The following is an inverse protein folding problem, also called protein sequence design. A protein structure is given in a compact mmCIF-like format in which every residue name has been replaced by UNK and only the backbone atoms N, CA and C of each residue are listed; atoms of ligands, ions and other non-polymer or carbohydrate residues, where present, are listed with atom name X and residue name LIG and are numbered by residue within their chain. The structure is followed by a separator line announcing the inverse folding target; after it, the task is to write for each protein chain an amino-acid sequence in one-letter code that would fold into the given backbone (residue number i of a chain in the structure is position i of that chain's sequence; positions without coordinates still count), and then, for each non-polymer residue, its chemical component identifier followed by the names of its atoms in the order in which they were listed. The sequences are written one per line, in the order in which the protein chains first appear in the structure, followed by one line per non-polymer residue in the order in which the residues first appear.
data_IF_605893505527
#
_entry.id   IF_605893505527
#
_cell.length_a   1.000
_cell.length_b   1.000
_cell.length_c   1.000
_cell.angle_alpha   90.00
_cell.angle_beta   90.00
_cell.angle_gamma   90.00
#
_symmetry.space_group_name_H-M   'P 1'
#
loop_
_entity.id
_entity.type
_entity.pdbx_description
1 polymer ?
#
# COMPACT_ATOMS: atom_id res chain seq x y z
N UNK A 1 9.36 9.76 23.32
CA UNK A 1 9.12 10.72 22.06
C UNK A 1 9.12 10.32 20.87
N UNK A 2 8.27 9.09 20.87
CA UNK A 2 8.46 8.23 19.72
C UNK A 2 7.31 7.81 19.19
N UNK A 3 6.30 7.73 19.87
CA UNK A 3 4.87 7.29 19.10
C UNK A 3 4.23 7.98 17.90
N UNK A 4 4.77 9.23 18.15
CA UNK A 4 4.26 10.19 17.02
C UNK A 4 4.54 9.78 15.63
N UNK A 5 5.80 9.43 15.29
CA UNK A 5 6.38 9.56 13.75
C UNK A 5 5.66 8.60 13.30
N UNK A 6 5.18 7.23 14.08
CA UNK A 6 5.15 5.99 13.71
C UNK A 6 3.51 5.60 13.44
N UNK A 7 2.41 6.44 14.49
CA UNK A 7 1.36 6.83 13.92
C UNK A 7 1.07 7.77 13.17
N UNK A 8 1.63 8.78 12.53
CA UNK A 8 2.35 9.83 11.75
C UNK A 8 2.28 9.42 10.17
N UNK A 9 3.40 8.18 10.27
CA UNK A 9 2.92 7.36 8.66
C UNK A 9 1.94 6.47 8.73
N UNK A 10 1.55 5.96 9.43
CA UNK A 10 0.11 5.12 9.72
C UNK A 10 -0.96 6.46 8.93
N UNK A 11 -0.83 7.45 9.75
CA UNK A 11 -1.65 8.51 9.45
C UNK A 11 -1.87 9.25 7.95
N UNK A 12 -0.37 9.46 7.54
CA UNK A 12 -0.62 10.05 6.52
C UNK A 12 -0.64 9.11 5.08
N UNK A 13 -0.20 7.78 5.56
CA UNK A 13 -0.70 6.46 4.56
C UNK A 13 -2.31 6.65 4.65
N UNK A 14 -2.65 6.36 5.86
CA UNK A 14 -4.48 6.23 6.07
C UNK A 14 -5.36 7.53 5.08
N UNK A 15 -4.90 8.68 5.25
CA UNK A 15 -5.71 9.65 4.56
C UNK A 15 -5.05 10.71 3.48
N UNK A 16 -3.75 10.92 3.93
CA UNK A 16 -3.24 11.69 3.15
C UNK A 16 -2.66 10.98 1.67
N UNK A 17 -2.19 10.08 1.79
CA UNK A 17 -1.77 9.05 0.52
C UNK A 17 -3.15 8.55 -0.40
N UNK A 18 -4.51 8.49 0.05
CA UNK A 18 -5.43 8.52 -0.64
C UNK A 18 -5.49 8.77 -1.59
N UNK A 19 -5.81 10.62 -1.34
CA UNK A 19 -5.46 11.72 -2.80
C UNK A 19 -4.89 11.79 -3.43
N UNK A 20 -3.79 11.52 -2.89
CA UNK A 20 -2.67 11.39 -4.00
C UNK A 20 -2.61 10.14 -4.72
N UNK A 21 -2.73 9.37 -3.89
CA UNK A 21 -2.87 7.87 -5.10
C UNK A 21 -4.03 8.51 -6.13
N UNK A 22 -5.12 9.03 -5.68
CA UNK A 22 -6.33 9.15 -6.41
C UNK A 22 -5.70 10.55 -7.66
N UNK A 23 -4.71 11.38 -7.63
CA UNK A 23 -4.46 12.32 -8.34
C UNK A 23 -3.65 11.21 -9.81
N UNK A 24 -2.44 10.57 -8.91
CA UNK A 24 -1.75 9.77 -9.57
C UNK A 24 -2.55 8.52 -10.51
N UNK A 25 -3.12 8.46 -10.35
CA UNK A 25 -4.33 7.85 -11.09
C UNK A 25 -4.86 8.25 -11.99
N UNK A 26 -5.69 9.88 -12.04
CA UNK A 26 -5.88 10.65 -12.73
C UNK A 26 -5.01 10.92 -13.65
N UNK A 27 -3.77 11.48 -13.63
CA UNK A 27 -2.91 11.25 -14.66
C UNK A 27 -2.38 10.52 -15.29
N UNK A 28 -1.74 9.11 -14.46
CA UNK A 28 -1.45 8.03 -15.25
C UNK A 28 -2.70 7.60 -16.51
N UNK A 29 -4.18 8.08 -16.02
CA UNK A 29 -5.32 7.40 -17.04
C UNK A 29 -5.46 8.66 -17.86
N UNK A 30 -5.39 9.83 -17.65
CA UNK A 30 -5.13 10.79 -18.85
C UNK A 30 -3.77 10.76 -19.99
N UNK A 31 -2.97 10.38 -19.44
CA UNK A 31 -1.64 10.04 -20.53
C UNK A 31 -1.21 9.20 -21.03
N UNK A 32 -2.18 8.09 -20.24
CA UNK A 32 -2.19 6.18 -21.06
C UNK A 32 -1.36 5.37 -20.42
N UNK A 33 -0.78 6.35 -19.26
CA UNK A 33 0.51 5.31 -18.58
C UNK A 33 -0.03 4.33 -17.59
N UNK A 34 0.60 2.94 -17.85
CA UNK A 34 0.14 2.18 -16.71
C UNK A 34 0.00 1.97 -15.26
N UNK A 35 -1.17 2.26 -14.60
CA UNK A 35 -1.01 2.04 -12.99
C UNK A 35 -1.20 1.03 -12.58
N UNK A 36 0.36 0.91 -11.32
CA UNK A 36 0.28 -0.36 -10.90
C UNK A 36 0.44 0.02 -9.15
N UNK A 37 -0.49 -0.60 -8.55
CA UNK A 37 -0.61 -0.17 -7.08
C UNK A 37 -0.39 -1.44 -6.53
N UNK A 38 0.87 -1.61 -5.39
CA UNK A 38 1.43 -2.41 -4.31
C UNK A 38 0.76 -2.15 -3.11
N UNK A 39 0.28 -3.11 -2.45
CA UNK A 39 -0.04 -2.37 -0.84
C UNK A 39 0.04 -4.37 0.03
N UNK A 40 -0.25 -3.55 1.28
CA UNK A 40 -0.04 -4.86 2.31
C UNK A 40 -1.33 -5.68 2.06
N UNK A 41 -0.81 -7.05 1.71
CA UNK A 41 -1.98 -7.82 1.25
C UNK A 41 -3.09 -8.36 2.82
N UNK A 42 -4.08 -8.02 2.97
CA UNK A 42 -5.51 -8.01 3.75
C UNK A 42 -4.91 -9.40 4.78
N UNK A 43 -4.59 -10.52 4.22
CA UNK A 43 -4.29 -11.92 5.21
C UNK A 43 -2.86 -11.56 5.40
N UNK A 44 -2.04 -10.82 5.32
CA UNK A 44 -0.68 -10.74 6.18
C UNK A 44 -1.06 -10.21 7.65
N UNK A 45 -0.34 -11.12 8.51
CA UNK A 45 -1.38 -11.34 9.97
C UNK A 45 -0.14 -10.48 11.14
N UNK A 46 0.93 -10.15 10.44
CA UNK A 46 2.32 -9.92 11.45
C UNK A 46 1.63 -8.55 12.43
N UNK A 47 2.49 -8.41 13.66
CA UNK A 47 1.95 -7.40 14.50
C UNK A 47 3.21 -6.94 14.90
N UNK A 48 3.25 -5.38 14.75
CA UNK A 48 4.70 -4.82 15.36
C UNK A 48 4.38 -4.24 16.46
N UNK A 49 5.83 -4.74 17.48
CA UNK A 49 5.43 -4.36 18.80
C UNK A 49 6.25 -3.20 19.06
N UNK A 50 7.16 -2.90 18.20
CA UNK A 50 7.30 -1.48 17.90
C UNK A 50 8.01 -0.57 16.56
N UNK A 51 7.94 0.48 16.65
CA UNK A 51 8.14 1.13 15.22
C UNK A 51 9.75 0.31 14.38
N UNK A 52 9.57 -0.06 13.21
CA UNK A 52 10.52 -0.76 12.51
C UNK A 52 11.20 -1.89 12.91
N UNK A 53 9.72 -2.67 14.10
CA UNK A 53 10.42 -4.39 14.56
C UNK A 53 10.71 -4.99 13.16
N UNK A 54 12.22 -5.40 13.68
CA UNK A 54 12.80 -6.39 12.58
C UNK A 54 12.04 -7.77 12.05
N UNK A 55 11.67 -8.04 12.84
CA UNK A 55 10.58 -9.49 12.60
C UNK A 55 9.63 -8.97 11.91
N UNK A 56 8.86 -7.93 11.90
CA UNK A 56 7.66 -7.48 11.45
C UNK A 56 7.94 -7.36 10.38
N UNK A 57 8.94 -6.29 10.21
CA UNK A 57 9.74 -5.84 8.50
C UNK A 57 10.12 -6.97 7.92
N UNK A 58 10.75 -7.59 7.98
CA UNK A 58 11.60 -9.09 7.41
C UNK A 58 10.44 -9.88 6.94
N UNK A 59 9.06 -10.44 7.93
CA UNK A 59 8.42 -11.18 7.44
C UNK A 59 7.02 -9.97 6.50
N UNK A 60 6.90 -8.99 6.30
CA UNK A 60 6.28 -8.10 5.38
C UNK A 60 7.08 -7.72 3.86
N UNK A 61 8.70 -8.23 4.11
CA UNK A 61 9.37 -7.95 2.87
C UNK A 61 9.35 -9.10 2.24
N UNK A 62 9.47 -10.59 3.36
CA UNK A 62 9.27 -11.61 2.60
C UNK A 62 8.04 -11.90 1.83
N UNK A 63 7.16 -11.39 2.35
CA UNK A 63 5.75 -11.59 1.83
C UNK A 63 5.38 -10.72 0.28
N UNK A 64 5.80 -10.08 0.68
CA UNK A 64 6.13 -8.85 -0.64
C UNK A 64 6.76 -9.73 -1.53
N UNK A 65 8.12 -10.07 -1.14
CA UNK A 65 8.72 -10.84 -2.60
C UNK A 65 8.30 -11.91 -3.10
N UNK A 66 7.47 -12.55 -2.31
CA UNK A 66 6.77 -13.93 -2.66
C UNK A 66 5.63 -13.90 -3.66
N UNK A 67 4.68 -12.72 -3.25
CA UNK A 67 4.14 -12.35 -4.20
C UNK A 67 4.25 -11.40 -5.58
N UNK A 68 5.61 -10.84 -5.40
CA UNK A 68 6.45 -10.64 -6.80
C UNK A 68 6.81 -11.61 -7.41
N UNK A 69 7.18 -12.93 -7.04
CA UNK A 69 7.99 -13.68 -7.43
C UNK A 69 6.87 -14.65 -8.09
N UNK A 70 5.45 -14.51 -8.21
CA UNK A 70 4.40 -15.13 -7.74
C UNK A 70 3.39 -14.39 -9.33
N UNK A 71 4.15 -13.08 -9.49
CA UNK A 71 3.50 -12.23 -10.73
C UNK A 71 2.52 -10.80 -10.11
N UNK A 72 2.54 -10.67 -8.29
CA UNK A 72 2.04 -9.72 -8.69
C UNK A 72 1.16 -9.07 -8.69
N UNK A 73 -0.52 -9.32 -8.66
CA UNK A 73 -1.64 -8.94 -8.00
C UNK A 73 -1.62 -7.38 -7.86
N UNK A 74 -1.57 -6.60 -9.36
CA UNK A 74 -1.15 -4.95 -9.40
C UNK A 74 -2.84 -4.54 -9.13
N UNK A 75 -2.72 -3.94 -8.16
CA UNK A 75 -4.32 -2.90 -8.14
C UNK A 75 -4.10 -2.01 -8.94
N UNK A 76 -5.03 -1.78 -9.86
CA UNK A 76 -5.05 -0.89 -11.29
C UNK A 76 -5.75 0.10 -10.92
N UNK A 77 -6.40 0.15 -9.69
CA UNK A 77 -7.40 1.55 -9.54
C UNK A 77 -7.01 2.16 -7.75
N UNK A 78 -7.29 3.27 -7.33
CA UNK A 78 -6.84 3.29 -6.16
C UNK A 78 -8.20 2.94 -5.03
N UNK A 79 -8.05 2.77 -3.86
CA UNK A 79 -9.27 2.33 -2.97
C UNK A 79 -10.59 3.21 -2.80
N UNK A 80 -11.88 2.56 -2.96
CA UNK A 80 -12.53 3.01 -3.39
C UNK A 80 -13.28 3.58 -5.13
N UNK A 81 -12.26 3.26 -5.99
CA UNK A 81 -12.60 3.65 -7.12
C UNK A 81 -12.64 2.38 -7.56
N UNK A 82 -12.43 1.22 -7.64
CA UNK A 82 -12.37 -0.27 -7.99
C UNK A 82 -13.88 -0.98 -7.47
N UNK A 83 -14.79 -0.75 -7.22
CA UNK A 83 -16.14 -1.65 -7.05
C UNK A 83 -16.97 -0.66 -7.60
N UNK A 84 -17.31 -0.47 -8.69
CA UNK A 84 -18.25 -0.03 -9.78
C UNK A 84 -18.29 -0.53 -11.59
N UNK A 85 -18.11 -1.52 -11.10
CA UNK A 85 -18.03 -2.64 -12.55
C UNK A 85 -19.38 -3.10 -12.66
N UNK A 86 -20.76 -2.40 -13.56
CA UNK A 86 -21.50 -2.49 -13.94
C UNK A 86 -22.35 -4.14 -13.66
#
# INVERSE_FOLDING_TARGET
MLPIASRSISTIIKNQGISDLYKIHSETSRNKIDFNLAAIAPEFAGKSREPFDREYMSALFNSAHNLAQAGYAWLKAPPGLGSVRN
#
